data_IF_046065654478
#
_entry.id   IF_046065654478
#
_cell.length_a   1.000
_cell.length_b   1.000
_cell.length_c   1.000
_cell.angle_alpha   90.00
_cell.angle_beta   90.00
_cell.angle_gamma   90.00
#
_symmetry.space_group_name_H-M   'P 1'
#
loop_
_entity.id
_entity.type
_entity.pdbx_description
1 polymer ?
#
# COMPACT_ATOMS: atom_id res chain seq x y z
N UNK A 1 -12.24 -9.47 -5.23
CA UNK A 1 -11.27 -10.51 -6.62
C UNK A 1 -11.15 -11.93 -6.42
N UNK A 2 -11.86 -13.00 -6.70
CA UNK A 2 -11.49 -13.93 -6.51
C UNK A 2 -10.51 -14.71 -7.37
N UNK A 3 -9.48 -15.19 -5.92
CA UNK A 3 -8.39 -15.76 -6.49
C UNK A 3 -8.63 -17.39 -6.46
N UNK A 4 -8.77 -17.95 -7.42
CA UNK A 4 -8.46 -19.50 -7.48
C UNK A 4 -7.04 -20.04 -7.95
N UNK A 5 -6.54 -20.48 -7.13
CA UNK A 5 -5.18 -21.47 -7.62
C UNK A 5 -5.26 -22.81 -7.50
N UNK A 6 -5.09 -23.19 -9.19
CA UNK A 6 -5.00 -24.53 -9.40
C UNK A 6 -4.01 -25.02 -9.46
N UNK A 7 -3.27 -26.20 -8.24
CA UNK A 7 -2.15 -27.05 -8.26
C UNK A 7 -2.51 -28.12 -9.14
N UNK A 8 -1.53 -28.73 -9.96
CA UNK A 8 -1.59 -29.77 -10.73
C UNK A 8 -0.38 -30.75 -10.03
N UNK A 9 -0.73 -31.94 -9.08
CA UNK A 9 0.41 -32.62 -8.95
C UNK A 9 0.07 -34.01 -9.95
N UNK A 10 1.05 -34.17 -10.20
CA UNK A 10 1.79 -35.33 -11.49
C UNK A 10 2.43 -36.46 -10.27
N UNK A 11 1.66 -37.63 -9.96
CA UNK A 11 1.87 -38.46 -9.35
C UNK A 11 3.32 -39.67 -9.71
N UNK A 12 4.48 -38.56 -10.89
CA UNK A 12 4.81 -39.75 -11.60
C UNK A 12 6.48 -39.18 -11.42
N UNK A 13 7.07 -37.79 -11.64
CA UNK A 13 8.37 -37.57 -12.33
C UNK A 13 8.62 -36.41 -11.05
N UNK A 14 9.85 -36.75 -10.54
CA UNK A 14 10.49 -35.64 -9.50
C UNK A 14 10.93 -34.60 -10.30
N UNK A 15 10.24 -34.01 -11.45
CA UNK A 15 10.93 -33.02 -11.69
C UNK A 15 9.99 -31.61 -11.37
N UNK A 16 10.77 -31.32 -10.25
CA UNK A 16 10.32 -29.92 -9.60
C UNK A 16 10.83 -28.61 -9.97
N UNK A 17 9.73 -28.46 -11.53
CA UNK A 17 9.70 -27.32 -12.23
C UNK A 17 9.25 -26.61 -11.80
N UNK A 18 9.18 -25.46 -10.77
CA UNK A 18 8.77 -24.45 -10.06
C UNK A 18 7.58 -23.44 -11.25
N UNK A 19 8.43 -23.32 -12.47
CA UNK A 19 7.73 -22.43 -13.43
C UNK A 19 6.57 -23.15 -14.10
N UNK A 20 6.29 -23.97 -14.19
CA UNK A 20 5.02 -25.29 -14.60
C UNK A 20 4.13 -25.40 -13.59
N UNK A 21 4.00 -25.28 -12.53
CA UNK A 21 3.25 -25.44 -11.24
C UNK A 21 2.66 -24.34 -10.97
N UNK A 22 2.93 -23.04 -11.51
CA UNK A 22 2.32 -22.02 -10.68
C UNK A 22 1.60 -21.12 -11.98
N UNK A 23 0.69 -21.68 -12.81
CA UNK A 23 0.34 -20.44 -13.67
C UNK A 23 -1.36 -19.80 -13.16
N UNK A 24 -0.59 -18.89 -12.74
CA UNK A 24 -1.64 -17.45 -12.37
C UNK A 24 -2.40 -17.41 -13.75
N UNK A 25 -4.20 -18.03 -13.75
CA UNK A 25 -4.52 -17.60 -14.37
C UNK A 25 -5.65 -16.63 -13.97
N UNK A 26 -5.81 -15.19 -14.92
CA UNK A 26 -6.75 -14.45 -14.26
C UNK A 26 -8.18 -14.49 -15.20
N UNK A 27 -8.69 -15.23 -14.61
CA UNK A 27 -10.58 -15.04 -14.89
C UNK A 27 -10.70 -13.60 -15.56
N UNK A 28 -11.05 -13.17 -16.76
CA UNK A 28 -11.81 -12.42 -16.74
C UNK A 28 -13.08 -12.21 -17.07
N UNK A 29 -14.43 -11.85 -16.55
CA UNK A 29 -15.51 -12.49 -17.35
C UNK A 29 -15.81 -11.78 -18.21
N UNK A 30 -16.69 -12.75 -19.53
CA UNK A 30 -16.82 -12.16 -20.73
C UNK A 30 -17.26 -10.62 -20.78
N UNK A 31 -18.24 -10.19 -19.83
CA UNK A 31 -18.79 -8.86 -20.35
C UNK A 31 -17.83 -7.71 -18.96
N UNK A 32 -16.66 -8.07 -18.71
CA UNK A 32 -15.55 -7.18 -18.32
C UNK A 32 -14.76 -7.36 -19.81
N UNK A 33 -14.42 -8.48 -20.17
CA UNK A 33 -13.59 -8.34 -21.39
C UNK A 33 -13.99 -7.17 -22.42
N UNK A 34 -15.59 -7.80 -22.66
CA UNK A 34 -16.30 -6.51 -24.01
C UNK A 34 -16.25 -5.19 -23.45
N UNK A 35 -15.98 -4.68 -22.20
CA UNK A 35 -16.28 -3.51 -21.46
C UNK A 35 -14.43 -2.87 -21.96
N UNK A 36 -13.54 -3.58 -21.43
CA UNK A 36 -12.17 -3.24 -21.61
C UNK A 36 -12.21 -3.57 -23.61
N UNK A 37 -12.52 -4.13 -24.28
CA UNK A 37 -12.50 -4.66 -25.94
C UNK A 37 -12.95 -2.89 -26.22
N UNK A 38 -14.04 -2.24 -25.52
CA UNK A 38 -14.77 -1.03 -25.86
C UNK A 38 -14.16 -0.07 -25.19
N UNK A 39 -13.06 -0.11 -25.10
CA UNK A 39 -12.37 1.03 -24.06
C UNK A 39 -13.32 2.19 -23.25
N UNK A 40 -14.02 1.50 -22.50
CA UNK A 40 -15.23 2.04 -21.56
C UNK A 40 -14.10 2.11 -20.06
N UNK A 41 -14.42 3.20 -19.77
CA UNK A 41 -13.04 3.89 -18.01
C UNK A 41 -13.84 2.53 -17.38
N UNK A 42 -12.82 1.69 -17.03
CA UNK A 42 -13.22 0.46 -15.81
C UNK A 42 -13.42 1.63 -14.56
N UNK A 43 -12.56 2.67 -14.51
CA UNK A 43 -12.44 3.16 -12.90
C UNK A 43 -12.60 4.83 -13.20
N UNK A 44 -13.56 5.59 -13.16
CA UNK A 44 -13.78 6.22 -12.31
C UNK A 44 -13.42 6.73 -11.30
N UNK A 45 -11.59 6.76 -11.04
CA UNK A 45 -11.22 7.43 -9.64
C UNK A 45 -11.67 8.85 -9.19
N UNK A 46 -12.75 8.66 -8.33
CA UNK A 46 -13.30 9.95 -7.80
C UNK A 46 -12.11 10.33 -6.90
N UNK A 47 -11.90 9.64 -6.32
CA UNK A 47 -11.32 9.92 -5.12
C UNK A 47 -9.43 8.93 -5.03
N UNK A 48 -8.66 10.52 -4.32
CA UNK A 48 -7.13 9.51 -4.39
C UNK A 48 -7.10 8.92 -2.71
N UNK A 49 -6.44 7.76 -3.37
CA UNK A 49 -6.24 6.63 -2.63
C UNK A 49 -4.97 6.40 -1.59
N UNK A 50 -5.00 7.39 -0.62
CA UNK A 50 -3.91 7.73 0.48
C UNK A 50 -4.04 6.15 1.24
N UNK A 51 -2.20 5.82 0.73
CA UNK A 51 -2.24 4.72 1.86
C UNK A 51 -1.52 5.17 2.93
N UNK A 52 -2.25 4.84 4.38
CA UNK A 52 -1.44 5.53 5.65
C UNK A 52 -0.96 4.35 6.31
N UNK A 53 0.23 5.42 7.02
CA UNK A 53 1.36 4.50 7.37
C UNK A 53 0.47 3.91 8.87
N UNK A 54 0.98 3.02 9.04
CA UNK A 54 0.36 2.42 10.28
C UNK A 54 1.43 1.02 10.92
N UNK A 55 2.45 1.66 12.43
CA UNK A 55 3.14 1.22 13.12
C UNK A 55 3.20 1.48 14.61
N UNK A 56 3.52 0.55 15.25
CA UNK A 56 4.04 0.54 16.31
C UNK A 56 5.06 1.68 16.53
N UNK A 57 5.56 2.37 18.06
CA UNK A 57 6.30 2.98 17.97
C UNK A 57 7.53 2.27 17.97
N UNK A 58 8.41 3.21 17.26
CA UNK A 58 9.88 2.63 16.53
C UNK A 58 9.69 1.50 16.15
N UNK A 59 8.90 0.98 15.14
CA UNK A 59 8.61 -0.19 14.06
C UNK A 59 8.50 0.54 12.85
N UNK A 60 8.53 1.87 12.47
CA UNK A 60 8.95 2.34 11.16
C UNK A 60 9.49 1.64 10.25
N UNK A 61 9.08 1.12 9.02
CA UNK A 61 9.54 -0.01 8.22
C UNK A 61 10.68 1.58 7.25
N UNK A 62 12.34 0.90 7.22
CA UNK A 62 13.39 1.35 6.80
C UNK A 62 13.24 0.83 5.59
N UNK A 63 13.74 1.88 4.64
CA UNK A 63 14.08 1.15 3.10
C UNK A 63 15.49 1.69 2.65
N UNK A 64 16.05 0.99 2.81
CA UNK A 64 17.84 0.76 2.78
C UNK A 64 18.51 0.23 1.95
N UNK A 65 19.40 1.22 0.72
CA UNK A 65 20.12 0.07 0.00
C UNK A 65 21.52 -0.37 0.64
N UNK A 66 21.71 -1.40 0.15
CA UNK A 66 23.44 -2.20 0.62
C UNK A 66 24.39 -1.18 1.03
N UNK A 67 25.09 -1.32 1.81
CA UNK A 67 26.08 0.06 2.51
C UNK A 67 25.48 1.02 2.76
N UNK A 68 24.25 1.29 2.77
CA UNK A 68 23.71 2.71 3.47
C UNK A 68 22.70 2.44 4.89
N UNK A 69 23.05 1.50 5.41
CA UNK A 69 22.38 1.12 6.52
C UNK A 69 22.46 2.49 7.58
N UNK A 70 23.53 2.87 8.31
CA UNK A 70 23.77 3.71 8.70
C UNK A 70 22.79 5.22 8.50
N UNK A 71 22.53 5.41 7.38
CA UNK A 71 22.47 6.60 6.06
C UNK A 71 20.75 6.66 6.68
N UNK A 72 19.98 5.45 6.45
CA UNK A 72 18.90 4.78 6.56
C UNK A 72 17.90 4.80 7.70
N UNK A 73 19.28 4.74 8.93
CA UNK A 73 18.80 4.49 9.72
C UNK A 73 18.66 6.11 10.23
N UNK A 74 20.19 7.44 10.46
CA UNK A 74 19.78 8.23 10.79
C UNK A 74 18.74 9.14 10.14
N UNK A 75 18.45 8.98 8.89
CA UNK A 75 16.94 9.44 7.84
C UNK A 75 15.80 9.09 8.81
N UNK A 76 15.52 7.48 9.27
CA UNK A 76 14.49 7.08 9.64
C UNK A 76 14.03 7.93 11.34
N UNK A 77 15.19 8.17 11.87
CA UNK A 77 14.96 8.45 12.59
C UNK A 77 14.80 10.33 13.08
N UNK A 78 14.92 11.01 11.51
CA UNK A 78 14.68 12.45 11.81
C UNK A 78 13.22 12.31 10.27
N UNK A 79 12.58 11.50 10.03
CA UNK A 79 11.46 11.45 9.26
C UNK A 79 10.80 11.23 10.10
N UNK A 80 9.22 12.16 9.89
CA UNK A 80 8.09 12.05 10.22
C UNK A 80 7.39 11.58 9.42
N UNK A 81 6.64 10.14 9.85
CA UNK A 81 5.83 9.34 8.83
C UNK A 81 4.18 10.21 9.27
N UNK A 82 3.30 9.84 8.19
CA UNK A 82 1.94 10.38 8.62
C UNK A 82 1.05 10.15 9.91
N UNK A 83 1.58 9.34 10.31
CA UNK A 83 1.00 9.00 11.90
C UNK A 83 1.61 10.06 12.87
N UNK A 84 3.05 9.82 12.96
CA UNK A 84 3.77 11.08 13.68
C UNK A 84 3.16 12.25 13.62
N UNK A 85 3.07 12.32 12.54
CA UNK A 85 2.83 13.95 11.57
C UNK A 85 1.18 14.14 12.49
N UNK A 86 0.06 13.38 12.42
CA UNK A 86 -0.97 13.15 13.07
C UNK A 86 -1.06 13.83 14.90
N UNK A 87 -0.36 12.75 15.30
CA UNK A 87 -0.16 12.62 16.76
C UNK A 87 0.47 14.59 16.96
N UNK A 88 1.30 14.82 15.97
CA UNK A 88 1.51 16.37 15.93
C UNK A 88 0.50 17.21 15.94
N UNK A 89 -0.30 16.92 15.20
CA UNK A 89 -1.01 17.71 14.49
C UNK A 89 -2.71 17.95 15.73
N UNK A 90 -2.23 16.38 16.48
CA UNK A 90 -3.81 16.53 17.63
C UNK A 90 -2.89 17.42 18.63
N UNK A 91 -1.86 17.18 18.94
CA UNK A 91 -0.88 18.33 20.15
C UNK A 91 -1.63 19.51 20.05
N UNK A 92 -1.40 20.29 18.84
CA UNK A 92 -1.63 21.82 18.78
C UNK A 92 -2.87 21.93 17.96
N UNK A 93 -3.17 21.72 17.23
CA UNK A 93 -5.14 21.15 17.05
C UNK A 93 -6.20 20.51 17.93
N UNK A 94 -6.78 21.40 18.83
CA UNK A 94 -7.60 20.47 19.27
C UNK A 94 -8.90 19.80 18.29
N UNK A 95 -9.61 20.86 17.55
CA UNK A 95 -10.64 20.65 16.21
C UNK A 95 -10.09 19.02 15.36
N UNK A 96 -8.80 18.47 15.66
CA UNK A 96 -7.56 17.36 14.82
C UNK A 96 -8.55 16.20 15.82
N UNK A 97 -9.07 16.45 16.84
CA UNK A 97 -8.95 15.62 18.04
C UNK A 97 -10.88 14.43 17.84
N UNK A 98 -11.36 15.03 16.78
CA UNK A 98 -12.46 14.85 16.41
C UNK A 98 -12.67 14.13 15.06
N UNK A 99 -11.31 13.79 14.50
CA UNK A 99 -10.79 13.01 13.56
C UNK A 99 -9.99 11.81 13.81
N UNK A 100 -10.83 10.50 12.86
CA UNK A 100 -9.92 9.51 13.53
C UNK A 100 -8.45 9.53 12.41
N UNK A 101 -7.51 8.93 12.32
CA UNK A 101 -6.54 9.18 11.40
C UNK A 101 -6.94 8.49 9.71
N UNK A 102 -8.32 7.50 9.59
CA UNK A 102 -8.41 7.54 8.46
C UNK A 102 -9.05 9.13 7.56
N UNK A 103 -9.85 9.64 8.55
CA UNK A 103 -10.29 10.70 8.20
C UNK A 103 -9.93 11.80 7.85
N UNK A 104 -8.45 12.41 8.66
CA UNK A 104 -7.42 13.61 8.26
C UNK A 104 -7.49 13.56 7.11
N UNK A 105 -6.99 12.79 5.88
CA UNK A 105 -6.93 13.19 4.73
C UNK A 105 -8.08 13.71 4.30
N UNK A 106 -9.23 13.57 4.58
CA UNK A 106 -10.57 13.91 4.16
C UNK A 106 -10.96 15.74 4.50
N UNK A 107 -9.74 16.12 5.29
CA UNK A 107 -9.67 17.42 6.23
C UNK A 107 -8.84 18.38 6.33
N UNK A 108 -7.89 17.64 6.48
CA UNK A 108 -6.48 18.52 5.97
C UNK A 108 -5.19 17.57 4.78
N UNK A 109 -4.60 18.54 4.67
CA UNK A 109 -3.73 18.40 3.17
C UNK A 109 -2.09 18.09 3.80
N UNK A 110 -1.54 16.83 3.49
CA UNK A 110 -0.13 16.51 4.09
C UNK A 110 0.64 16.88 3.20
N UNK A 111 1.49 18.07 3.87
CA UNK A 111 2.67 18.83 3.19
C UNK A 111 3.91 17.81 3.58
N UNK A 112 3.95 17.34 2.12
CA UNK A 112 5.39 16.28 2.32
C UNK A 112 6.92 17.19 2.43
N UNK A 113 7.09 18.39 1.84
CA UNK A 113 8.40 19.01 2.41
C UNK A 113 8.56 19.34 3.57
N UNK A 114 7.35 19.47 4.68
CA UNK A 114 7.54 19.80 5.89
C UNK A 114 7.06 18.54 6.82
N UNK A 115 6.90 17.74 6.49
CA UNK A 115 6.22 16.00 7.03
C UNK A 115 4.72 16.73 7.95
N UNK A 116 4.40 17.58 7.66
CA UNK A 116 3.00 18.04 8.31
C UNK A 116 1.62 17.68 7.72
N UNK A 117 0.42 17.52 8.59
CA UNK A 117 -0.82 17.62 8.07
C UNK A 117 -1.72 19.25 7.84
#
# INVERSE_FOLDING_TARGET
HDAASIRFENENTLDHDEILSFRDGRYVSAPEAMWRLNEFNLSEKSHNVVRLAVHLPDQQAIVYQDGQEEEAFARAATRQTSLTAKVELNKNNQDSHNYFYADIPHNYTFNKSAMKW
#
